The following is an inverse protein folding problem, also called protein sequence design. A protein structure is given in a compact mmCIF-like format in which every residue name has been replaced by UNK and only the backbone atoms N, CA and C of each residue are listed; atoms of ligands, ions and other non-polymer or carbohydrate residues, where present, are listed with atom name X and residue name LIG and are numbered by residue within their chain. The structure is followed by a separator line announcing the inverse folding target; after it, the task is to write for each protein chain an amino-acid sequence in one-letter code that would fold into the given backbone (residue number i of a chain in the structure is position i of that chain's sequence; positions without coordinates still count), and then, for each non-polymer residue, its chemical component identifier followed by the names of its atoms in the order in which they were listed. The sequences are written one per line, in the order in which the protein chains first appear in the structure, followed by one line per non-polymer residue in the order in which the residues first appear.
data_IF_627030240355
#
_entry.id   IF_627030240355
#
_cell.length_a   1.000
_cell.length_b   1.000
_cell.length_c   1.000
_cell.angle_alpha   90.00
_cell.angle_beta   90.00
_cell.angle_gamma   90.00
#
_symmetry.space_group_name_H-M   'P 1'
#
loop_
_entity.id
_entity.type
_entity.pdbx_description
1 polymer ?
#
# COMPACT_ATOMS: atom_id res chain seq x y z
N UNK A 1 10.71 -56.33 64.43
CA UNK A 1 9.77 -55.45 63.41
C UNK A 1 10.73 -54.11 63.25
N UNK A 2 11.31 -54.20 61.97
CA UNK A 2 11.83 -52.75 61.62
C UNK A 2 11.27 -52.34 60.27
N UNK A 3 10.48 -51.23 60.29
CA UNK A 3 9.89 -50.74 59.29
C UNK A 3 10.20 -49.98 58.95
N UNK A 4 10.61 -50.31 57.32
CA UNK A 4 11.35 -49.61 56.41
C UNK A 4 10.74 -48.34 56.16
N UNK A 5 10.75 -47.12 55.94
CA UNK A 5 10.07 -46.00 55.32
C UNK A 5 10.60 -45.56 54.02
N UNK A 6 9.94 -45.51 52.83
CA UNK A 6 10.57 -45.12 51.64
C UNK A 6 10.23 -43.83 51.05
N UNK A 7 11.07 -43.02 51.54
CA UNK A 7 10.72 -41.53 51.14
C UNK A 7 11.09 -41.89 49.49
N UNK A 8 9.94 -41.34 48.73
CA UNK A 8 9.60 -41.21 47.33
C UNK A 8 10.29 -39.56 47.00
N UNK A 9 10.85 -39.60 46.57
CA UNK A 9 11.94 -37.74 45.98
C UNK A 9 10.94 -37.78 44.73
N UNK A 10 9.69 -36.51 44.83
CA UNK A 10 9.58 -36.30 43.55
C UNK A 10 10.30 -35.12 42.85
N UNK A 11 11.09 -35.84 41.96
CA UNK A 11 12.12 -34.95 40.97
C UNK A 11 11.07 -34.23 40.13
N UNK A 12 10.42 -32.81 40.75
CA UNK A 12 10.06 -31.66 39.76
C UNK A 12 10.72 -30.87 38.53
N UNK A 13 10.69 -31.57 37.37
CA UNK A 13 11.65 -31.35 36.41
C UNK A 13 10.61 -30.21 35.57
N UNK A 14 10.98 -29.17 36.23
CA UNK A 14 10.99 -27.74 35.60
C UNK A 14 11.13 -27.61 34.27
N UNK A 15 10.73 -27.86 33.18
CA UNK A 15 11.05 -27.42 31.29
C UNK A 15 10.69 -25.93 31.69
N UNK A 16 12.03 -25.15 31.84
CA UNK A 16 12.66 -23.85 31.03
C UNK A 16 12.37 -24.11 29.77
N UNK A 17 11.04 -23.87 29.40
CA UNK A 17 10.53 -23.03 28.32
C UNK A 17 11.34 -22.17 27.73
N UNK A 18 12.10 -21.76 27.33
CA UNK A 18 12.86 -20.54 26.95
C UNK A 18 11.61 -19.81 26.14
N UNK A 19 11.58 -18.72 26.90
CA UNK A 19 10.81 -17.91 26.17
C UNK A 19 11.19 -18.19 24.40
N UNK A 20 10.50 -17.68 23.98
CA UNK A 20 10.36 -17.71 21.98
C UNK A 20 10.80 -16.16 21.87
N UNK A 21 11.92 -16.31 22.05
CA UNK A 21 12.70 -14.45 21.13
C UNK A 21 11.91 -14.07 20.14
N UNK A 22 10.61 -12.91 20.31
CA UNK A 22 9.71 -12.26 19.33
C UNK A 22 10.42 -11.78 18.32
N UNK A 23 11.06 -11.30 17.48
CA UNK A 23 11.35 -10.84 16.25
C UNK A 23 10.88 -9.63 16.36
N UNK A 24 12.03 -8.29 16.18
CA UNK A 24 11.65 -7.09 15.49
C UNK A 24 10.90 -6.83 14.39
N UNK A 25 9.94 -6.00 13.73
CA UNK A 25 9.21 -5.95 12.98
C UNK A 25 9.43 -4.80 11.87
N UNK A 26 9.95 -4.79 10.96
CA UNK A 26 10.51 -3.45 9.86
C UNK A 26 9.62 -3.70 9.04
N UNK A 27 8.72 -2.45 8.55
CA UNK A 27 8.35 -2.37 7.29
C UNK A 27 8.77 -1.08 6.65
N UNK A 28 9.34 -1.65 5.16
CA UNK A 28 9.49 -0.55 4.53
C UNK A 28 8.64 0.03 3.42
N UNK A 29 8.15 0.69 3.48
CA UNK A 29 7.59 1.64 2.70
C UNK A 29 7.35 2.36 2.07
N UNK A 30 7.56 2.12 0.40
CA UNK A 30 7.48 3.28 -0.95
C UNK A 30 6.18 3.97 -1.20
N UNK A 31 6.23 4.93 -0.97
CA UNK A 31 4.91 5.63 -1.81
C UNK A 31 4.79 5.29 -3.05
N UNK A 32 3.26 5.44 -3.89
CA UNK A 32 2.74 5.45 -4.99
C UNK A 32 3.76 4.46 -6.11
N UNK A 33 4.00 2.94 -5.26
CA UNK A 33 4.52 2.02 -6.14
C UNK A 33 4.40 0.56 -6.30
N UNK A 34 3.87 0.53 -7.58
CA UNK A 34 3.82 -0.98 -8.17
C UNK A 34 5.01 -1.56 -8.15
N UNK A 35 4.64 -2.83 -8.89
CA UNK A 35 5.74 -3.73 -8.78
C UNK A 35 6.63 -3.92 -9.98
N UNK A 36 7.27 -3.23 -10.06
CA UNK A 36 8.28 -2.47 -10.81
C UNK A 36 9.82 -1.98 -10.39
N UNK A 37 9.93 -3.63 -10.32
CA UNK A 37 11.63 -3.93 -9.61
C UNK A 37 11.70 -4.92 -10.79
N UNK A 38 13.26 -5.50 -10.47
CA UNK A 38 14.05 -6.89 -11.85
C UNK A 38 13.37 -7.60 -10.82
N UNK A 39 12.78 -8.16 -9.80
CA UNK A 39 12.61 -9.54 -9.73
C UNK A 39 10.89 -9.66 -9.63
N UNK A 40 10.63 -8.90 -9.92
CA UNK A 40 8.41 -8.73 -10.28
C UNK A 40 8.69 -8.90 -12.03
N UNK A 41 10.04 -8.51 -12.73
CA UNK A 41 10.20 -8.53 -14.33
C UNK A 41 10.15 -7.00 -14.99
N UNK A 42 10.05 -6.32 -14.52
CA UNK A 42 10.71 -5.03 -14.94
C UNK A 42 11.97 -4.61 -15.24
N UNK A 43 12.61 -4.98 -16.18
CA UNK A 43 13.78 -4.93 -16.78
C UNK A 43 14.59 -3.23 -16.81
N UNK A 44 14.03 -2.12 -17.09
CA UNK A 44 14.66 -1.03 -17.32
C UNK A 44 14.73 -0.01 -15.53
N UNK A 45 14.60 -0.83 -14.68
CA UNK A 45 14.83 -0.76 -13.14
C UNK A 45 16.49 -1.44 -12.72
N UNK A 46 16.71 -0.44 -12.22
CA UNK A 46 18.17 -1.63 -11.48
C UNK A 46 17.35 -1.31 -9.91
N UNK A 47 17.53 -2.14 -9.50
CA UNK A 47 16.81 -2.86 -8.47
C UNK A 47 17.80 -4.62 -7.63
N UNK A 48 18.70 -4.50 -7.68
CA UNK A 48 19.58 -5.03 -7.14
C UNK A 48 19.56 -5.88 -5.85
N UNK A 49 19.14 -4.74 -4.53
CA UNK A 49 19.05 -4.55 -2.95
C UNK A 49 17.49 -5.26 -2.90
N UNK A 50 16.98 -5.12 -3.94
CA UNK A 50 15.26 -5.57 -3.30
C UNK A 50 15.59 -6.70 -4.28
N UNK A 51 16.01 -7.05 -5.02
CA UNK A 51 16.03 -8.40 -6.08
C UNK A 51 16.72 -8.94 -4.99
N UNK A 52 17.58 -9.16 -4.52
CA UNK A 52 18.59 -9.78 -3.50
C UNK A 52 17.53 -10.28 -2.43
N UNK A 53 16.95 -9.22 -1.92
CA UNK A 53 16.14 -9.42 -0.68
C UNK A 53 14.68 -10.45 -1.09
N UNK A 54 14.04 -10.14 -1.88
CA UNK A 54 13.38 -11.37 -3.22
C UNK A 54 14.14 -13.05 -2.85
N UNK A 55 15.28 -13.14 -3.24
CA UNK A 55 16.06 -13.98 -3.66
C UNK A 55 15.88 -14.90 -2.73
N UNK A 56 16.50 -14.26 -1.36
CA UNK A 56 16.63 -14.67 0.10
C UNK A 56 15.50 -15.01 0.53
N UNK A 57 14.41 -13.90 0.15
CA UNK A 57 13.26 -14.23 1.38
C UNK A 57 11.98 -14.68 0.29
N UNK A 58 11.01 -13.86 0.47
CA UNK A 58 9.28 -14.52 -0.29
C UNK A 58 8.85 -13.74 -0.77
N UNK A 59 8.26 -13.60 -2.05
CA UNK A 59 8.18 -12.47 -2.89
C UNK A 59 6.77 -12.62 -3.47
N UNK A 60 5.30 -11.78 -3.05
CA UNK A 60 4.29 -12.14 -3.59
C UNK A 60 4.14 -11.30 -4.41
N UNK A 61 3.18 -12.28 -5.25
CA UNK A 61 3.13 -11.53 -7.40
C UNK A 61 1.69 -10.93 -6.91
N UNK A 62 0.88 -11.26 -5.89
CA UNK A 62 -0.62 -11.16 -5.95
C UNK A 62 -0.72 -10.26 -4.26
N UNK A 63 -0.20 -9.42 -4.02
CA UNK A 63 -0.69 -8.22 -2.93
C UNK A 63 -1.28 -7.35 -3.11
N UNK A 64 -2.31 -6.56 -3.18
CA UNK A 64 -3.22 -5.77 -3.22
C UNK A 64 -3.35 -4.76 -2.57
N UNK A 65 -3.18 -3.09 -2.19
CA UNK A 65 -3.82 -2.52 -1.64
C UNK A 65 -5.61 -2.61 -1.17
N UNK A 66 -6.41 -2.06 -0.28
CA UNK A 66 -7.69 -1.73 -0.16
C UNK A 66 -8.22 -0.71 -1.04
N UNK A 67 -7.04 0.16 -1.28
CA UNK A 67 -7.23 1.44 -2.29
C UNK A 67 -6.51 2.35 -2.90
N UNK A 68 -6.53 3.00 -3.98
CA UNK A 68 -5.20 3.41 -5.55
C UNK A 68 -4.78 4.50 -4.33
N UNK A 69 -5.27 4.59 -3.50
CA UNK A 69 -4.06 6.48 -2.82
C UNK A 69 -4.33 6.34 -1.28
N UNK A 70 -2.98 7.28 -1.05
CA UNK A 70 -2.21 7.35 0.21
C UNK A 70 -2.86 7.06 1.52
N UNK A 71 -3.56 8.11 1.67
CA UNK A 71 -4.17 8.34 3.42
C UNK A 71 -4.91 7.56 3.15
N UNK A 72 -6.05 7.02 2.08
CA UNK A 72 -7.08 6.47 2.83
C UNK A 72 -6.58 4.95 2.36
N UNK A 73 -5.48 4.32 1.91
CA UNK A 73 -5.07 2.59 1.93
C UNK A 73 -4.04 2.69 3.14
N UNK A 74 -3.02 4.27 3.66
CA UNK A 74 -2.56 4.06 4.77
C UNK A 74 -3.47 3.82 5.71
N UNK A 75 -4.63 3.93 6.52
CA UNK A 75 -5.89 4.23 6.91
C UNK A 75 -6.24 2.89 7.00
N UNK A 76 -6.09 1.97 6.03
CA UNK A 76 -6.34 0.84 6.21
C UNK A 76 -5.79 -0.26 6.58
N UNK A 77 -4.69 -0.16 6.07
CA UNK A 77 -3.29 -1.25 6.28
C UNK A 77 -2.66 -0.77 7.55
N UNK A 78 -2.86 0.26 8.14
CA UNK A 78 -2.12 0.90 9.59
C UNK A 78 -3.34 0.13 10.83
N UNK A 79 -4.73 -0.17 10.35
CA UNK A 79 -5.72 -0.59 11.63
C UNK A 79 -5.99 -1.95 11.25
N UNK A 80 -5.86 -2.67 9.79
CA UNK A 80 -6.21 -3.76 9.22
C UNK A 80 -7.53 -4.14 9.15
N UNK A 81 -8.15 -2.87 8.79
CA UNK A 81 -9.93 -2.68 8.62
C UNK A 81 -10.05 -2.16 6.90
N UNK A 82 -10.81 -2.38 6.39
CA UNK A 82 -11.44 -1.54 5.86
C UNK A 82 -11.46 -0.24 5.42
N UNK A 83 -11.21 0.67 4.89
CA UNK A 83 -10.75 2.04 4.73
C UNK A 83 -12.57 2.76 5.11
N UNK A 84 -13.49 1.94 4.53
CA UNK A 84 -15.06 1.84 3.71
C UNK A 84 -15.42 1.33 5.27
N UNK A 85 -15.31 0.80 5.99
CA UNK A 85 -15.92 0.40 7.14
C UNK A 85 -15.47 1.05 8.15
N UNK A 86 -14.09 1.68 8.51
CA UNK A 86 -14.07 2.49 9.54
C UNK A 86 -13.83 4.39 9.18
N UNK A 87 -15.02 4.24 7.65
CA UNK A 87 -15.24 5.65 7.91
C UNK A 87 -13.84 6.85 7.02
N UNK A 88 -12.84 5.94 6.88
CA UNK A 88 -11.76 7.02 6.31
C UNK A 88 -11.70 6.74 4.50
N UNK A 89 -12.80 6.65 4.20
CA UNK A 89 -12.57 6.43 2.58
C UNK A 89 -12.26 7.40 1.67
N UNK A 90 -12.63 8.55 2.02
CA UNK A 90 -12.61 9.87 1.21
C UNK A 90 -10.81 10.67 1.63
N UNK A 91 -10.16 10.77 0.69
CA UNK A 91 -9.24 11.38 0.87
C UNK A 91 -8.50 12.85 1.51
N UNK A 92 -8.07 12.33 2.37
CA UNK A 92 -8.03 13.40 3.80
C UNK A 92 -8.80 14.04 4.13
N UNK A 93 -10.19 13.78 4.51
CA UNK A 93 -11.91 14.32 4.89
C UNK A 93 -11.25 14.55 6.45
N UNK A 94 -10.52 13.89 7.29
CA UNK A 94 -10.80 14.04 8.34
C UNK A 94 -9.40 14.64 8.98
N UNK A 95 -8.70 15.38 8.37
CA UNK A 95 -7.62 15.67 8.82
C UNK A 95 -7.49 16.73 10.10
N UNK A 96 -8.84 17.78 10.28
CA UNK A 96 -9.02 18.65 11.34
C UNK A 96 -10.25 18.68 11.78
N UNK A 97 -10.87 17.68 11.70
CA UNK A 97 -12.56 17.63 12.22
C UNK A 97 -12.61 16.74 13.28
N UNK A 98 -11.70 16.66 13.77
CA UNK A 98 -11.53 15.35 15.33
C UNK A 98 -12.28 14.21 15.24
N UNK A 99 -12.67 13.53 13.98
CA UNK A 99 -12.95 12.06 13.50
C UNK A 99 -11.95 10.90 14.30
N UNK A 100 -12.73 10.41 15.30
CA UNK A 100 -11.34 9.36 15.30
C UNK A 100 -12.09 8.06 14.88
N UNK A 101 -11.39 6.74 15.16
CA UNK A 101 -11.94 5.25 14.94
C UNK A 101 -12.97 4.98 15.75
N UNK A 102 -13.70 3.99 15.18
CA UNK A 102 -14.56 3.49 15.86
C UNK A 102 -14.03 2.79 17.12
N UNK A 103 -14.84 2.38 18.09
CA UNK A 103 -14.64 1.74 19.17
C UNK A 103 -14.33 0.27 18.75
N UNK A 104 -12.61 0.04 19.91
CA UNK A 104 -12.52 -1.31 19.67
C UNK A 104 -11.08 -0.99 18.01
N UNK A 105 -10.89 -0.17 17.54
CA UNK A 105 -10.36 -0.25 16.32
C UNK A 105 -8.99 0.54 16.41
N UNK A 106 -7.49 -0.15 16.98
CA UNK A 106 -6.21 0.54 16.75
C UNK A 106 -5.91 0.32 15.64
N UNK A 107 -4.86 1.24 15.97
CA UNK A 107 -3.31 1.03 14.72
C UNK A 107 -2.45 0.11 15.04
N UNK A 108 -2.20 -0.15 14.29
CA UNK A 108 -0.64 -1.44 14.63
C UNK A 108 0.43 -0.68 15.64
N UNK A 109 0.50 0.36 15.91
CA UNK A 109 1.65 0.48 16.41
C UNK A 109 1.22 0.82 17.96
N UNK A 110 0.04 1.40 18.53
CA UNK A 110 -1.20 1.11 19.47
C UNK A 110 -0.56 -0.61 20.17
N UNK A 111 -1.41 -1.16 18.98
CA UNK A 111 -1.63 -3.01 19.66
C UNK A 111 -0.15 -3.22 19.69
N UNK A 112 0.95 -3.03 18.98
CA UNK A 112 2.03 -3.20 19.54
C UNK A 112 3.07 -2.86 20.50
N UNK A 113 2.61 -1.62 21.02
CA UNK A 113 2.93 -0.90 22.18
C UNK A 113 2.61 -1.55 23.92
N UNK A 114 0.89 -1.86 23.22
CA UNK A 114 0.68 -2.78 24.45
C UNK A 114 0.49 -4.20 24.62
N UNK A 115 1.64 -4.73 23.89
CA UNK A 115 2.28 -5.77 23.55
C UNK A 115 4.11 -6.06 23.93
N UNK A 116 4.16 -4.75 24.71
CA UNK A 116 5.30 -4.26 25.11
C UNK A 116 6.26 -4.33 23.97
N UNK A 117 6.15 -4.41 22.66
CA UNK A 117 6.85 -3.70 21.57
C UNK A 117 7.47 -2.04 21.23
N UNK A 118 9.13 -1.73 21.55
CA UNK A 118 8.97 -0.45 21.44
C UNK A 118 8.67 -0.37 20.19
N UNK A 119 7.93 1.37 19.70
CA UNK A 119 7.32 1.49 18.16
C UNK A 119 8.08 2.87 17.70
N UNK A 120 8.18 2.80 16.34
CA UNK A 120 8.92 3.75 15.72
C UNK A 120 8.48 4.20 14.78
N UNK A 121 8.48 5.34 13.63
CA UNK A 121 8.35 5.67 12.47
C UNK A 121 9.50 6.91 12.01
N UNK A 122 10.41 5.72 11.62
CA UNK A 122 11.84 6.14 11.32
C UNK A 122 12.08 7.65 10.34
N UNK A 123 12.09 8.55 10.25
CA UNK A 123 12.34 9.77 9.82
C UNK A 123 13.94 10.44 10.15
N UNK A 124 14.27 10.08 11.38
CA UNK A 124 16.21 10.49 11.28
C UNK A 124 16.61 9.37 11.09
N UNK A 125 17.08 9.23 10.51
CA UNK A 125 18.90 8.27 10.19
C UNK A 125 20.06 8.58 10.52
N UNK A 126 20.60 7.70 10.93
CA UNK A 126 22.53 7.92 10.91
C UNK A 126 23.13 9.09 9.90
N UNK A 127 23.69 9.69 9.99
CA UNK A 127 24.38 10.89 8.97
C UNK A 127 24.80 9.92 7.91
N UNK A 128 25.67 8.74 7.87
CA UNK A 128 25.98 8.03 6.86
C UNK A 128 24.96 7.39 5.57
N UNK A 129 23.90 6.97 6.07
CA UNK A 129 22.96 6.73 5.54
C UNK A 129 22.55 7.86 4.65
N UNK A 130 22.97 9.12 4.63
CA UNK A 130 22.72 10.42 3.43
C UNK A 130 21.29 10.54 3.13
N UNK A 131 20.27 9.66 3.86
CA UNK A 131 18.88 10.60 3.45
C UNK A 131 17.85 10.62 5.04
N UNK A 132 16.63 11.21 4.74
CA UNK A 132 15.50 10.91 6.05
C UNK A 132 14.80 9.84 5.52
N UNK A 133 13.87 9.37 6.10
CA UNK A 133 12.48 9.13 6.03
C UNK A 133 11.39 10.14 6.13
N UNK A 134 10.39 9.95 5.41
CA UNK A 134 9.92 10.62 5.04
C UNK A 134 8.74 10.80 6.77
N UNK A 135 8.66 9.76 7.23
CA UNK A 135 8.18 9.96 8.98
C UNK A 135 6.46 9.70 8.69
N UNK A 136 6.27 9.97 7.26
CA UNK A 136 4.38 9.86 6.99
C UNK A 136 3.30 8.77 7.57
N UNK A 137 2.30 9.47 8.31
CA UNK A 137 1.60 8.70 8.42
C UNK A 137 -0.12 8.53 7.51
N UNK A 138 0.30 10.33 7.21
CA UNK A 138 -0.81 10.57 6.28
C UNK A 138 -2.42 9.45 6.43
N UNK A 139 -2.89 9.25 7.85
CA UNK A 139 -4.15 8.87 8.45
C UNK A 139 -5.14 9.72 7.96
N UNK A 140 -6.27 8.86 7.55
CA UNK A 140 -8.01 9.85 7.38
C UNK A 140 -8.60 9.78 8.71
N UNK A 141 -7.88 9.90 10.05
CA UNK A 141 -8.79 9.76 11.15
C UNK A 141 -7.48 10.94 12.35
N UNK A 142 -8.04 10.91 13.35
CA UNK A 142 -7.52 11.43 14.48
C UNK A 142 -6.40 10.33 15.00
N UNK A 143 -5.51 10.46 15.02
CA UNK A 143 -4.34 9.09 15.42
C UNK A 143 -4.46 9.70 16.84
N UNK A 144 -3.78 8.66 18.13
CA UNK A 144 -3.60 8.39 18.96
C UNK A 144 -2.29 9.86 19.46
N UNK A 145 -2.39 10.26 20.48
CA UNK A 145 -1.93 11.54 20.52
C UNK A 145 -0.18 11.42 20.61
N UNK A 146 0.55 9.72 21.09
CA UNK A 146 1.26 9.21 20.82
C UNK A 146 1.51 7.91 20.26
N UNK A 147 1.39 8.48 18.46
CA UNK A 147 1.47 7.08 17.65
C UNK A 147 2.55 6.26 17.35
N UNK A 148 3.41 7.08 17.64
CA UNK A 148 4.76 6.32 17.99
C UNK A 148 5.92 6.57 19.20
N UNK A 149 6.57 5.95 19.72
CA UNK A 149 7.52 6.06 20.36
C UNK A 149 8.50 6.85 20.25
N UNK A 150 9.14 6.55 18.88
CA UNK A 150 10.08 7.17 18.34
C UNK A 150 10.31 7.50 16.91
N UNK A 151 11.24 8.52 16.21
CA UNK A 151 11.26 8.71 14.97
C UNK A 151 12.63 8.71 15.02
N UNK A 152 13.25 8.16 15.44
CA UNK A 152 14.95 7.98 15.58
C UNK A 152 15.27 6.87 15.20
N UNK A 153 16.28 6.24 14.23
CA UNK A 153 16.74 4.99 14.16
C UNK A 153 17.73 4.55 15.02
N UNK A 154 18.54 5.46 15.84
CA UNK A 154 19.58 4.85 16.58
C UNK A 154 18.41 4.08 18.48
N UNK A 155 17.69 4.28 18.22
CA UNK A 155 16.72 4.12 19.33
C UNK A 155 16.51 2.62 19.17
N UNK A 156 16.02 1.84 17.91
CA UNK A 156 16.19 0.05 17.86
C UNK A 156 17.02 -0.09 18.23
N UNK A 157 17.87 -0.07 18.47
CA UNK A 157 19.12 -1.10 18.75
C UNK A 157 19.13 -0.54 20.73
N UNK A 158 18.71 -0.01 20.87
CA UNK A 158 17.83 0.38 22.75
C UNK A 158 17.03 -0.15 23.01
N UNK A 159 16.17 -0.41 22.36
CA UNK A 159 14.82 -0.97 22.36
C UNK A 159 14.23 -2.13 21.28
N UNK A 160 14.77 -3.29 22.09
CA UNK A 160 13.94 -4.82 21.51
C UNK A 160 12.91 -5.42 22.26
N UNK A 161 12.10 -6.13 21.84
CA UNK A 161 11.65 -6.36 20.38
C UNK A 161 11.13 -4.73 19.92
N UNK A 162 11.08 -4.21 18.57
CA UNK A 162 10.61 -3.33 18.18
C UNK A 162 9.93 -3.42 16.80
N UNK A 163 8.43 -2.60 16.52
CA UNK A 163 7.69 -2.46 15.58
C UNK A 163 7.96 -0.93 14.91
N UNK A 164 8.69 -1.17 13.90
CA UNK A 164 9.34 -0.12 13.29
C UNK A 164 8.45 0.38 11.49
N UNK A 165 8.54 1.55 11.48
CA UNK A 165 7.98 1.57 9.38
C UNK A 165 9.21 2.91 9.47
N UNK A 166 9.60 2.45 8.14
CA UNK A 166 10.27 3.89 7.32
C UNK A 166 10.19 3.70 6.23
N UNK A 167 9.28 4.98 5.83
CA UNK A 167 8.44 5.76 4.84
C UNK A 167 9.38 6.35 3.64
N UNK A 168 9.59 6.11 2.42
CA UNK A 168 10.20 6.60 0.71
C UNK A 168 9.29 7.07 0.05
N UNK A 169 9.92 8.34 -0.39
CA UNK A 169 9.19 9.27 -0.99
C UNK A 169 9.42 9.86 -2.60
N UNK A 170 10.52 8.63 -2.76
CA UNK A 170 11.02 9.04 -4.11
C UNK A 170 10.26 8.51 -5.39
N UNK A 171 9.45 7.48 -5.54
CA UNK A 171 8.53 7.32 -6.19
C UNK A 171 7.04 7.87 -5.89
N UNK A 172 6.71 8.66 -5.12
CA UNK A 172 5.59 9.41 -5.14
C UNK A 172 6.22 11.07 -5.95
N UNK A 173 5.08 11.45 -6.94
CA UNK A 173 5.56 13.05 -7.57
C UNK A 173 5.80 14.11 -6.84
N UNK A 174 6.44 15.30 -7.65
CA UNK A 174 7.20 14.64 -8.49
C UNK A 174 8.66 14.45 -8.12
N UNK A 175 9.08 13.47 -9.33
CA UNK A 175 10.23 12.68 -9.53
C UNK A 175 11.76 13.82 -9.95
N UNK A 176 12.51 13.46 -8.55
CA UNK A 176 13.82 14.07 -8.57
C UNK A 176 14.98 13.20 -8.70
N UNK A 177 15.27 11.88 -8.74
CA UNK A 177 16.14 11.08 -9.40
C UNK A 177 16.88 11.14 -9.91
N UNK A 178 18.34 10.81 -10.47
CA UNK A 178 19.34 10.71 -11.60
C UNK A 178 18.49 10.01 -12.58
N UNK A 179 18.77 10.81 -13.32
CA UNK A 179 18.74 9.85 -14.92
C UNK A 179 19.36 8.63 -14.52
N UNK A 180 19.11 7.39 -15.06
CA UNK A 180 19.14 5.98 -14.72
C UNK A 180 18.36 4.92 -16.33
N UNK A 181 17.30 5.23 -16.37
CA UNK A 181 16.45 4.52 -17.33
C UNK A 181 16.23 5.00 -18.89
N UNK A 182 16.47 4.28 -19.75
CA UNK A 182 16.80 5.05 -21.45
C UNK A 182 15.18 5.17 -21.43
N UNK A 183 14.75 5.97 -21.91
CA UNK A 183 13.38 6.85 -21.93
C UNK A 183 12.64 5.65 -23.96
N UNK A 184 13.50 5.20 -24.41
CA UNK A 184 13.51 4.51 -25.43
C UNK A 184 13.13 3.14 -25.28
N UNK A 185 13.53 2.69 -24.09
CA UNK A 185 13.36 1.39 -23.91
C UNK A 185 12.21 0.85 -22.93
N UNK A 186 11.81 1.69 -22.58
CA UNK A 186 10.77 2.07 -21.26
C UNK A 186 9.20 0.97 -21.83
N UNK A 187 9.16 0.14 -21.46
CA UNK A 187 7.46 -0.48 -21.55
C UNK A 187 6.67 0.44 -21.79
N UNK A 188 5.69 0.30 -22.53
CA UNK A 188 4.59 1.52 -22.67
C UNK A 188 3.49 0.55 -22.46
N UNK A 189 2.30 1.14 -21.30
CA UNK A 189 1.35 0.29 -21.53
C UNK A 189 0.67 0.70 -22.68
N UNK A 190 -0.64 -0.12 -23.28
CA UNK A 190 -1.61 -0.07 -24.16
C UNK A 190 -1.92 1.07 -24.01
N UNK A 191 -3.08 1.36 -23.38
CA UNK A 191 -3.85 2.56 -22.75
C UNK A 191 -3.34 3.85 -22.68
N UNK A 192 -1.83 4.21 -22.94
CA UNK A 192 -0.77 5.33 -22.42
C UNK A 192 -0.12 5.79 -24.21
N UNK A 193 -0.78 6.74 -24.52
CA UNK A 193 0.03 7.15 -26.00
C UNK A 193 1.73 6.59 -26.20
N UNK A 194 2.18 5.90 -26.76
CA UNK A 194 3.77 6.16 -27.28
C UNK A 194 4.41 7.12 -27.70
N UNK A 195 4.39 8.08 -26.70
CA UNK A 195 5.00 9.21 -27.38
C UNK A 195 6.05 9.85 -26.13
N UNK A 196 7.29 10.75 -26.88
CA UNK A 196 7.85 11.00 -26.11
C UNK A 196 7.52 11.51 -24.54
N UNK A 197 6.72 12.20 -24.56
CA UNK A 197 6.52 12.69 -22.92
C UNK A 197 5.87 11.66 -21.97
N UNK A 198 5.28 10.40 -22.33
CA UNK A 198 4.83 9.39 -21.23
C UNK A 198 6.27 8.81 -21.21
N UNK A 199 7.01 8.51 -22.79
CA UNK A 199 8.54 7.74 -22.24
C UNK A 199 9.38 8.07 -20.91
N UNK A 200 9.46 9.72 -21.36
CA UNK A 200 10.29 10.48 -20.21
C UNK A 200 9.76 10.26 -18.88
N UNK A 201 8.15 10.11 -18.68
CA UNK A 201 7.60 10.30 -17.50
C UNK A 201 7.71 9.16 -17.20
N UNK A 202 7.36 7.67 -17.57
CA UNK A 202 8.07 6.39 -17.32
C UNK A 202 9.04 5.88 -16.88
N UNK A 203 10.47 6.81 -17.80
CA UNK A 203 11.57 6.52 -17.41
C UNK A 203 12.05 7.22 -15.93
N UNK A 204 11.45 8.54 -16.03
CA UNK A 204 11.82 9.20 -14.44
C UNK A 204 11.10 8.31 -12.93
N UNK A 205 10.22 7.45 -13.25
CA UNK A 205 9.33 6.77 -12.40
C UNK A 205 10.50 5.59 -12.02
N UNK A 206 11.18 5.08 -12.96
CA UNK A 206 11.88 3.97 -12.91
C UNK A 206 12.98 4.39 -12.39
N UNK A 207 13.46 5.66 -12.86
CA UNK A 207 15.07 6.41 -12.17
C UNK A 207 14.45 6.42 -10.38
N UNK A 208 13.22 6.81 -10.15
CA UNK A 208 12.94 6.77 -8.67
C UNK A 208 13.07 5.47 -7.92
N UNK A 209 12.43 4.58 -8.62
CA UNK A 209 12.66 3.08 -8.35
C UNK A 209 14.50 2.63 -7.94
N UNK A 210 15.04 3.17 -8.67
CA UNK A 210 16.08 2.82 -8.95
C UNK A 210 16.89 3.25 -7.56
N UNK A 211 16.44 4.52 -7.11
CA UNK A 211 17.22 5.58 -6.23
C UNK A 211 16.51 4.98 -4.66
N UNK A 212 15.15 4.57 -4.56
CA UNK A 212 14.84 3.78 -4.02
C UNK A 212 15.01 2.63 -3.14
N UNK A 213 15.51 1.81 -4.30
CA UNK A 213 16.47 0.51 -3.92
C UNK A 213 17.77 0.60 -3.69
N UNK A 214 18.26 1.73 -3.69
CA UNK A 214 19.73 2.21 -3.36
C UNK A 214 20.06 2.74 -2.01
N UNK A 215 18.44 3.34 -1.48
CA UNK A 215 18.14 4.15 -0.35
C UNK A 215 17.85 2.64 0.65
N UNK A 216 17.32 1.70 0.67
CA UNK A 216 17.28 0.45 1.02
C UNK A 216 18.53 -0.24 1.32
N UNK A 217 19.29 -0.25 0.44
CA UNK A 217 20.53 -0.74 0.76
C UNK A 217 21.30 -0.20 1.59
N UNK A 218 21.20 1.23 1.95
CA UNK A 218 21.25 1.40 3.09
C UNK A 218 20.67 1.55 4.09
N UNK A 219 19.51 1.24 4.45
CA UNK A 219 19.41 0.15 5.56
C UNK A 219 19.61 -0.95 6.11
N UNK A 220 19.75 -1.63 5.18
CA UNK A 220 20.23 -2.96 4.81
C UNK A 220 21.65 -2.56 5.85
N UNK A 221 22.64 -2.23 5.29
CA UNK A 221 24.04 -1.82 6.35
C UNK A 221 23.69 -1.06 7.57
N UNK A 222 22.70 -0.49 7.96
CA UNK A 222 22.18 -0.17 9.47
C UNK A 222 21.79 -1.23 10.32
N UNK A 223 20.99 -1.94 9.45
CA UNK A 223 20.74 -3.35 10.35
C UNK A 223 21.70 -4.23 10.44
N UNK A 224 22.81 -4.51 9.37
CA UNK A 224 24.13 -5.56 9.67
C UNK A 224 25.15 -4.77 11.02
N UNK A 225 25.30 -3.50 10.69
CA UNK A 225 25.82 -2.37 11.54
C UNK A 225 25.71 -2.62 12.92
N UNK A 226 24.54 -2.41 13.08
CA UNK A 226 24.24 -2.28 14.81
C UNK A 226 23.04 -3.55 15.17
N UNK A 227 23.55 -4.75 13.94
CA UNK A 227 23.69 -6.20 15.20
C UNK A 227 22.08 -6.80 14.78
N UNK A 228 21.41 -5.52 14.30
CA UNK A 228 19.57 -6.04 14.18
C UNK A 228 19.13 -7.12 13.32
N UNK A 229 20.19 -6.92 12.04
CA UNK A 229 19.57 -8.06 11.07
C UNK A 229 19.05 -9.29 11.31
N UNK A 230 20.17 -10.41 12.38
CA UNK A 230 19.66 -11.64 12.49
C UNK A 230 18.32 -11.67 13.66
N UNK A 231 17.97 -10.79 13.90
CA UNK A 231 16.33 -10.63 14.61
C UNK A 231 15.54 -10.00 14.20
N UNK A 232 15.39 -9.42 12.79
CA UNK A 232 14.21 -8.49 12.66
C UNK A 232 13.83 -8.92 11.19
N UNK A 233 12.51 -8.95 11.43
CA UNK A 233 11.64 -9.26 10.20
C UNK A 233 11.53 -8.68 9.17
N UNK A 234 11.79 -8.28 8.14
CA UNK A 234 12.02 -7.06 6.77
C UNK A 234 10.61 -7.44 6.13
N UNK A 235 9.67 -6.30 5.84
CA UNK A 235 8.91 -6.48 5.19
C UNK A 235 8.77 -5.30 3.97
N UNK A 236 8.84 -4.69 2.59
CA UNK A 236 9.04 -4.32 2.03
C UNK A 236 7.59 -4.10 0.86
N UNK A 237 7.02 -3.36 0.95
CA UNK A 237 6.06 -3.15 0.45
C UNK A 237 5.43 -1.64 -0.43
N UNK A 238 4.71 -1.05 -1.16
CA UNK A 238 3.78 0.05 -1.58
C UNK A 238 2.94 0.12 -0.75
N UNK A 239 2.24 1.49 -0.77
CA UNK A 239 1.43 2.15 0.01
C UNK A 239 -0.08 1.98 -0.93
N UNK A 240 0.20 1.84 -2.07
CA UNK A 240 -0.54 1.56 -3.57
C UNK A 240 0.31 1.59 -4.52
N UNK A 241 -0.64 1.36 -5.69
CA UNK A 241 -0.04 1.19 -7.20
C UNK A 241 0.44 2.53 -7.63
N UNK A 242 0.85 2.40 -8.74
CA UNK A 242 2.44 3.21 -9.35
C UNK A 242 1.73 5.04 -9.26
N UNK A 243 2.45 5.93 -9.25
CA UNK A 243 2.48 7.44 -9.53
C UNK A 243 1.80 7.94 -11.49
N UNK A 244 1.14 6.54 -11.82
CA UNK A 244 0.51 7.16 -13.25
C UNK A 244 -1.06 7.28 -13.08
N UNK A 245 -1.44 7.72 -14.37
CA UNK A 245 -2.66 8.52 -14.96
C UNK A 245 -3.92 6.99 -14.19
N UNK A 246 -3.24 6.12 -15.24
CA UNK A 246 -4.81 5.01 -14.46
C UNK A 246 -4.50 4.17 -13.30
N UNK A 247 -3.15 4.13 -12.74
CA UNK A 247 -2.85 3.58 -11.79
C UNK A 247 -3.46 4.12 -10.44
N UNK A 248 -2.88 5.46 -9.91
CA UNK A 248 -3.11 6.08 -8.47
C UNK A 248 -4.86 6.99 -8.82
N UNK A 249 -5.59 6.64 -7.68
CA UNK A 249 -6.89 7.23 -7.61
C UNK A 249 -7.76 6.10 -8.49
N UNK A 250 -7.42 4.83 -8.92
CA UNK A 250 -8.69 3.62 -9.84
C UNK A 250 -8.12 2.79 -9.73
N UNK A 251 -9.10 1.82 -9.38
CA UNK A 251 -9.48 1.08 -8.92
C UNK A 251 -8.62 -0.31 -10.07
N UNK A 252 -8.02 -0.14 -11.11
CA UNK A 252 -6.99 -1.38 -11.74
C UNK A 252 -6.07 -2.11 -11.08
N UNK A 253 -5.16 -2.67 -11.88
CA UNK A 253 -4.24 -3.77 -11.31
C UNK A 253 -3.20 -2.55 -11.34
N UNK A 254 -2.99 -1.77 -11.98
CA UNK A 254 -1.72 -0.93 -12.04
C UNK A 254 -1.75 0.42 -10.44
N UNK A 255 -3.23 0.16 -10.36
CA UNK A 255 -3.55 1.26 -8.81
C UNK A 255 -3.68 0.29 -8.00
N UNK A 256 -4.01 -0.86 -7.60
CA UNK A 256 -4.32 -1.35 -6.56
C UNK A 256 -2.45 -2.85 -6.38
N UNK A 257 -2.53 -3.51 -7.26
CA UNK A 257 -1.25 -4.13 -7.04
C UNK A 257 0.40 -3.97 -6.99
N UNK A 258 0.81 -3.92 -5.92
CA UNK A 258 2.10 -3.10 -4.86
C UNK A 258 2.74 -4.31 -4.57
N UNK A 259 3.73 -4.36 -4.47
CA UNK A 259 4.90 -5.36 -4.08
C UNK A 259 5.13 -5.85 -2.69
N UNK A 260 5.28 -6.59 -2.23
CA UNK A 260 5.30 -7.40 -0.92
C UNK A 260 6.49 -8.52 -1.15
N UNK A 261 7.51 -7.82 -0.88
CA UNK A 261 9.10 -8.89 -0.58
C UNK A 261 9.56 -9.32 1.39
N UNK A 262 9.10 -10.21 1.84
CA UNK A 262 9.37 -10.33 2.84
C UNK A 262 10.52 -10.95 3.22
N UNK A 263 11.59 -10.98 4.42
CA UNK A 263 13.06 -11.58 4.76
C UNK A 263 12.95 -11.83 5.82
N UNK A 264 12.79 -13.32 6.35
CA UNK A 264 12.94 -13.42 7.73
C UNK A 264 13.97 -13.41 8.20
N UNK A 265 14.29 -13.21 9.73
CA UNK A 265 16.09 -13.43 10.36
C UNK A 265 16.18 -15.02 10.42
N UNK A 266 17.67 -14.64 10.49
CA UNK A 266 18.46 -16.40 10.82
C UNK A 266 18.03 -16.65 12.49
N UNK A 267 18.15 -15.50 13.48
CA UNK A 267 18.02 -15.56 15.27
C UNK A 267 16.82 -15.85 15.50
N UNK A 268 15.85 -16.21 14.74
CA UNK A 268 14.94 -16.72 15.26
C UNK A 268 13.89 -18.05 14.28
N UNK A 269 13.17 -18.20 15.25
CA UNK A 269 12.25 -19.66 14.05
C UNK A 269 11.59 -18.92 12.88
N UNK A 270 11.68 -19.40 11.84
CA UNK A 270 10.55 -19.34 10.42
C UNK A 270 9.03 -19.61 11.14
N UNK A 271 8.45 -19.10 10.42
CA UNK A 271 6.69 -19.28 10.75
C UNK A 271 6.28 -20.07 9.90
N UNK A 272 5.54 -21.21 10.12
CA UNK A 272 4.68 -21.92 9.13
C UNK A 272 4.57 -21.72 8.18
N UNK A 273 5.05 -21.81 6.89
CA UNK A 273 4.52 -21.19 5.93
C UNK A 273 5.48 -20.42 4.87
N UNK A 274 6.60 -19.95 5.81
CA UNK A 274 7.85 -19.50 5.63
C UNK A 274 8.99 -20.28 4.70
N UNK A 275 8.69 -19.65 3.36
CA UNK A 275 10.30 -20.37 2.37
C UNK A 275 11.22 -19.63 1.95
N UNK A 276 11.91 -19.57 2.32
CA UNK A 276 13.16 -18.70 1.69
C UNK A 276 13.44 -19.07 0.41
N UNK A 277 13.65 -17.83 -0.45
CA UNK A 277 13.52 -18.14 -2.79
C UNK A 277 12.04 -17.86 -3.04
N UNK A 278 10.89 -18.52 -1.97
CA UNK A 278 9.81 -18.89 -2.77
C UNK A 278 9.14 -17.64 -3.32
N UNK A 279 8.53 -17.66 -4.91
CA UNK A 279 7.78 -17.23 -5.34
C UNK A 279 6.30 -17.53 -4.63
N UNK A 280 5.32 -16.24 -4.60
CA UNK A 280 3.97 -16.74 -3.89
C UNK A 280 2.87 -16.08 -4.88
N UNK A 281 2.30 -16.80 -5.50
CA UNK A 281 0.94 -16.02 -6.24
C UNK A 281 -0.52 -15.70 -5.39
N UNK A 282 -0.02 -16.52 -4.14
CA UNK A 282 -1.57 -16.06 -3.33
C UNK A 282 -2.11 -14.86 -3.33
N UNK A 283 -3.36 -14.83 -3.25
CA UNK A 283 -3.64 -13.72 -3.05
C UNK A 283 -4.04 -12.87 -1.51
N UNK A 284 -3.62 -11.78 -1.81
CA UNK A 284 -3.24 -11.21 -0.51
C UNK A 284 -3.53 -9.54 -0.16
N UNK A 285 -4.29 -9.09 0.90
CA UNK A 285 -4.33 -7.35 1.23
C UNK A 285 -3.58 -7.31 2.07
N UNK A 286 -3.18 -5.38 1.63
CA UNK A 286 -2.68 -4.77 2.78
C UNK A 286 -3.20 -5.03 4.15
N UNK A 287 -4.24 -5.19 4.44
CA UNK A 287 -4.34 -5.33 5.69
C UNK A 287 -4.32 -6.62 6.42
N UNK A 288 -4.01 -7.63 5.46
CA UNK A 288 -3.53 -8.88 5.74
C UNK A 288 -1.91 -9.29 6.42
N UNK A 289 -1.22 -8.40 5.95
CA UNK A 289 -0.13 -8.39 6.49
C UNK A 289 0.33 -7.38 7.99
N UNK A 290 -0.89 -6.67 8.56
CA UNK A 290 -1.08 -5.86 9.64
C UNK A 290 -1.70 -7.05 10.77
N UNK A 291 -2.19 -7.82 10.42
CA UNK A 291 -3.03 -9.29 10.98
C UNK A 291 -1.59 -9.71 11.41
N UNK A 292 -0.95 -10.41 10.33
CA UNK A 292 0.14 -11.06 10.57
C UNK A 292 1.05 -11.14 11.49
N UNK A 293 1.21 -9.44 10.98
CA UNK A 293 2.56 -8.77 12.00
C UNK A 293 2.35 -9.11 13.65
N UNK A 294 1.01 -8.62 13.79
CA UNK A 294 0.42 -8.51 15.14
C UNK A 294 0.84 -10.28 15.69
N UNK A 295 0.00 -11.94 14.73
CA UNK A 295 0.42 -12.89 14.66
C UNK A 295 1.87 -13.35 15.16
N UNK A 296 2.97 -12.85 14.99
CA UNK A 296 4.19 -12.75 14.57
C UNK A 296 4.67 -12.16 15.98
N UNK A 297 4.11 -11.17 16.31
CA UNK A 297 4.70 -10.30 17.68
C UNK A 297 3.74 -11.14 18.88
N UNK A 298 2.93 -12.14 18.80
CA UNK A 298 2.35 -13.13 19.76
C UNK A 298 1.21 -12.45 20.25
N UNK A 299 0.44 -11.43 19.37
CA UNK A 299 -0.62 -10.58 19.81
C UNK A 299 -1.72 -11.51 19.07
N UNK A 300 -3.12 -11.66 19.81
CA UNK A 300 -4.20 -12.20 19.16
C UNK A 300 -4.94 -11.59 18.09
N UNK A 301 -5.37 -11.92 16.86
CA UNK A 301 -6.27 -11.00 16.12
C UNK A 301 -7.04 -10.79 16.99
N UNK A 302 -7.71 -8.95 16.67
CA UNK A 302 -8.59 -8.59 17.50
C UNK A 302 -10.26 -9.00 16.71
N UNK A 303 -11.10 -9.38 17.71
CA UNK A 303 -12.35 -9.55 16.89
C UNK A 303 -12.45 -8.43 16.11
N UNK A 304 -13.12 -8.42 14.92
CA UNK A 304 -13.55 -7.77 14.02
C UNK A 304 -12.42 -7.07 13.12
N UNK A 305 -11.68 -7.70 13.55
CA UNK A 305 -10.55 -7.27 12.11
C UNK A 305 -10.65 -8.08 10.98
N UNK A 306 -10.70 -6.91 10.12
CA UNK A 306 -10.79 -7.66 8.42
C UNK A 306 -9.67 -8.44 7.73
N UNK A 307 -8.40 -7.44 8.00
CA UNK A 307 -7.26 -8.28 7.46
C UNK A 307 -7.23 -10.09 7.89
N UNK A 308 -6.78 -10.64 7.38
CA UNK A 308 -6.63 -12.01 7.49
C UNK A 308 -4.61 -12.45 8.05
N UNK A 309 -4.47 -13.49 9.09
CA UNK A 309 -3.27 -13.64 9.31
C UNK A 309 -2.82 -15.01 8.36
N UNK A 310 -1.45 -14.61 7.07
CA UNK A 310 -1.56 -15.61 6.38
C UNK A 310 -0.48 -16.06 6.52
N UNK A 311 -0.07 -16.06 7.62
CA UNK A 311 1.43 -16.81 7.65
C UNK A 311 1.66 -16.95 9.38
N UNK A 312 2.06 -18.24 9.68
CA UNK A 312 2.61 -18.96 10.84
C UNK A 312 1.31 -19.78 11.56
N UNK A 313 1.41 -19.74 12.74
CA UNK A 313 1.07 -21.03 13.82
C UNK A 313 -0.83 -20.68 13.29
N UNK A 314 -0.93 -19.33 13.51
CA UNK A 314 -2.76 -18.91 12.98
C UNK A 314 -3.04 -18.84 12.02
N UNK A 315 -2.43 -18.91 11.00
CA UNK A 315 -2.67 -18.15 9.47
C UNK A 315 -3.91 -19.23 8.99
N UNK A 316 -4.67 -18.41 8.71
CA UNK A 316 -6.39 -18.72 8.13
C UNK A 316 -6.33 -19.22 6.89
N UNK A 317 -7.32 -19.88 6.28
CA UNK A 317 -7.35 -20.37 4.79
C UNK A 317 -7.43 -18.90 3.56
N UNK A 318 -6.48 -19.51 2.81
CA UNK A 318 -5.82 -18.58 1.56
C UNK A 318 -7.03 -17.56 1.33
N UNK A 319 -7.17 -16.34 1.10
CA UNK A 319 -8.47 -15.42 0.39
C UNK A 319 -9.10 -16.11 -1.03
N UNK A 320 -10.11 -16.11 -1.66
CA UNK A 320 -10.40 -16.59 -2.95
C UNK A 320 -10.36 -15.10 -3.40
N UNK A 321 -10.72 -14.05 -2.94
CA UNK A 321 -11.29 -12.88 -3.58
C UNK A 321 -10.59 -11.67 -2.22
N UNK A 322 -9.91 -10.77 -3.36
CA UNK A 322 -9.37 -9.59 -2.89
C UNK A 322 -10.40 -7.86 -3.33
N UNK A 323 -10.77 -7.38 -2.46
CA UNK A 323 -11.26 -6.12 -2.67
C UNK A 323 -10.58 -4.86 -2.54
N UNK A 324 -11.36 -3.91 -3.44
CA UNK A 324 -10.92 -2.46 -3.44
C UNK A 324 -11.91 -1.23 -3.54
N UNK A 325 -11.58 -0.60 -3.13
CA UNK A 325 -12.84 0.67 -3.09
C UNK A 325 -11.87 2.05 -3.27
N UNK A 326 -12.72 3.09 -4.17
CA UNK A 326 -12.27 4.36 -4.78
C UNK A 326 -13.70 5.45 -4.48
N UNK A 327 -13.36 6.03 -3.46
CA UNK A 327 -14.29 7.15 -3.11
C UNK A 327 -14.10 8.48 -3.40
N UNK A 328 -14.03 9.71 -2.94
CA UNK A 328 -13.41 11.24 -3.41
C UNK A 328 -11.93 11.15 -3.40
N UNK A 329 -11.20 11.52 -4.15
CA UNK A 329 -9.91 11.84 -3.81
C UNK A 329 -9.65 13.10 -4.80
N UNK A 330 -9.14 14.13 -3.57
CA UNK A 330 -8.70 15.63 -4.02
C UNK A 330 -10.22 15.97 -4.39
N UNK A 331 -10.26 16.78 -5.39
CA UNK A 331 -11.51 17.42 -5.55
C UNK A 331 -13.05 16.41 -6.85
N UNK A 332 -11.70 15.05 -6.97
CA UNK A 332 -12.56 14.38 -7.99
C UNK A 332 -13.48 13.39 -7.29
N UNK A 333 -15.08 13.37 -7.89
CA UNK A 333 -15.70 12.75 -6.79
C UNK A 333 -16.00 11.25 -7.60
N UNK A 334 -15.42 10.40 -7.21
CA UNK A 334 -16.03 8.67 -7.46
C UNK A 334 -16.43 7.83 -6.65
N UNK A 335 -16.95 6.79 -6.93
CA UNK A 335 -17.56 5.46 -6.23
C UNK A 335 -17.75 4.59 -7.04
N UNK A 336 -16.17 3.59 -6.53
CA UNK A 336 -15.82 2.45 -7.64
C UNK A 336 -15.60 1.49 -6.11
N UNK A 337 -15.82 0.61 -6.50
CA UNK A 337 -16.04 -1.04 -5.56
C UNK A 337 -15.42 -2.17 -6.63
N UNK A 338 -14.43 -2.92 -6.42
CA UNK A 338 -14.10 -4.11 -7.38
C UNK A 338 -13.48 -5.28 -6.22
N UNK A 339 -13.76 -6.31 -7.22
CA UNK A 339 -13.29 -7.82 -6.99
C UNK A 339 -12.50 -8.05 -7.82
N UNK A 340 -11.85 -8.81 -7.32
CA UNK A 340 -10.98 -10.09 -7.83
C UNK A 340 -10.45 -11.01 -7.22
N UNK A 341 -10.69 -12.08 -8.67
CA UNK A 341 -10.15 -13.64 -8.43
C UNK A 341 -9.08 -13.76 -8.44
N UNK A 342 -8.23 -15.35 -9.23
CA UNK A 342 -7.42 -15.80 -9.43
C UNK A 342 -7.18 -15.29 -10.60
N UNK A 343 -8.36 -15.06 -11.56
CA UNK A 343 -8.20 -14.75 -13.07
C UNK A 343 -9.07 -13.49 -13.45
N UNK A 344 -10.76 -13.48 -12.98
CA UNK A 344 -11.01 -12.05 -13.22
C UNK A 344 -11.11 -10.60 -12.35
N UNK A 345 -11.36 -9.52 -12.76
CA UNK A 345 -11.41 -8.87 -11.90
C UNK A 345 -13.26 -8.49 -12.76
N UNK A 346 -13.35 -7.41 -11.12
CA UNK A 346 -15.02 -6.84 -11.66
C UNK A 346 -15.15 -5.31 -10.69
N UNK A 347 -15.49 -4.47 -11.45
CA UNK A 347 -15.21 -3.50 -11.21
C UNK A 347 -16.75 -2.70 -11.23
N UNK A 348 -17.39 -2.39 -10.55
CA UNK A 348 -18.74 -1.57 -10.37
C UNK A 348 -18.83 0.26 -10.28
N UNK A 349 -19.15 0.96 -11.01
CA UNK A 349 -18.65 2.48 -10.58
C UNK A 349 -20.58 3.03 -10.19
N UNK A 350 -20.74 3.42 -9.34
CA UNK A 350 -22.08 4.08 -8.52
C UNK A 350 -21.83 5.80 -9.57
N UNK A 351 -21.08 5.60 -10.45
CA UNK A 351 -20.87 6.90 -10.57
C UNK A 351 -20.54 7.26 -12.53
N UNK A 352 -21.22 6.97 -13.18
CA UNK A 352 -20.65 6.07 -14.44
C UNK A 352 -20.91 7.50 -15.16
N UNK A 353 -22.03 8.82 -15.04
CA UNK A 353 -22.11 9.68 -15.51
C UNK A 353 -21.13 10.60 -15.82
N UNK A 354 -19.63 10.24 -14.51
CA UNK A 354 -18.54 11.41 -15.02
C UNK A 354 -17.51 10.81 -16.23
N UNK A 355 -16.66 11.42 -16.88
CA UNK A 355 -15.18 11.35 -17.40
C UNK A 355 -14.19 10.97 -16.45
N UNK A 356 -13.17 9.92 -17.07
CA UNK A 356 -12.06 9.28 -16.02
C UNK A 356 -11.38 10.63 -16.02
N UNK A 357 -11.43 11.60 -16.93
CA UNK A 357 -10.21 13.08 -16.82
C UNK A 357 -11.11 13.70 -16.58
N UNK A 358 -11.47 13.76 -15.29
CA UNK A 358 -12.15 14.99 -14.22
C UNK A 358 -11.38 15.98 -14.27
N UNK A 359 -11.58 17.30 -14.21
CA UNK A 359 -10.43 17.99 -13.57
C UNK A 359 -10.14 17.68 -12.13
N UNK A 360 -8.70 17.71 -12.06
CA UNK A 360 -7.73 17.63 -11.10
C UNK A 360 -6.75 18.20 -11.17
N UNK A 361 -6.78 19.19 -10.46
CA UNK A 361 -5.52 20.61 -10.27
C UNK A 361 -4.31 19.36 -9.99
N UNK A 362 -4.22 18.57 -9.09
CA UNK A 362 -3.31 17.62 -9.10
C UNK A 362 -2.77 17.08 -10.21
N UNK A 363 -3.41 16.23 -10.48
CA UNK A 363 -3.61 15.78 -11.76
C UNK A 363 -2.76 16.50 -13.21
N UNK A 364 -3.40 17.28 -13.20
CA UNK A 364 -2.91 18.14 -14.33
C UNK A 364 -1.99 18.68 -14.33
N UNK A 365 -1.64 19.17 -12.77
CA UNK A 365 -0.23 20.15 -12.96
C UNK A 365 1.10 19.21 -12.71
N UNK A 366 0.83 17.82 -11.93
CA UNK A 366 2.05 16.48 -12.54
C UNK A 366 1.93 15.88 -13.07
N UNK A 367 1.21 15.25 -13.81
CA UNK A 367 1.24 13.88 -14.68
C UNK A 367 0.70 14.84 -16.04
N UNK A 368 2.60 14.87 -16.75
CA UNK A 368 2.10 15.49 -17.67
C UNK A 368 1.40 14.57 -18.99
N UNK A 369 1.25 13.04 -18.98
CA UNK A 369 0.52 12.22 -20.14
C UNK A 369 -0.83 12.51 -19.71
N UNK A 370 -1.52 13.07 -18.40
CA UNK A 370 -2.71 13.24 -18.47
C UNK A 370 -3.10 14.36 -19.45
N UNK A 371 -2.50 15.54 -19.36
CA UNK A 371 -2.72 16.79 -20.46
C UNK A 371 -2.34 16.42 -22.03
N UNK A 372 -1.21 15.57 -22.06
CA UNK A 372 -1.04 14.75 -23.56
C UNK A 372 -2.40 14.12 -23.81
N UNK A 373 -3.07 12.90 -23.19
CA UNK A 373 -4.05 12.44 -23.08
C UNK A 373 -5.30 13.24 -23.52
N UNK A 374 -5.39 14.28 -23.17
CA UNK A 374 -6.41 15.20 -23.07
C UNK A 374 -6.37 16.31 -24.49
N UNK A 375 -4.69 16.29 -24.77
CA UNK A 375 -4.50 17.24 -26.26
C UNK A 375 -4.85 16.23 -27.22
N UNK A 376 -4.27 14.93 -27.01
CA UNK A 376 -4.37 13.66 -28.43
C UNK A 376 -5.79 13.56 -28.87
N UNK A 377 -6.76 13.61 -27.84
CA UNK A 377 -8.08 13.29 -27.86
C UNK A 377 -9.12 14.18 -28.34
N UNK A 378 -8.73 15.94 -28.44
CA UNK A 378 -8.83 16.96 -29.06
C UNK A 378 -8.58 16.82 -30.69
N UNK A 379 -7.17 16.09 -30.55
CA UNK A 379 -6.90 15.73 -32.23
C UNK A 379 -7.37 14.88 -33.12
N UNK A 380 -8.21 13.98 -32.35
CA UNK A 380 -8.47 12.61 -33.16
C UNK A 380 -7.27 11.53 -32.79
N UNK A 381 -6.51 11.20 -32.48
CA UNK A 381 -5.75 10.88 -32.47
C UNK A 381 -5.02 9.93 -31.75
N UNK A 382 -6.15 9.45 -30.91
CA UNK A 382 -5.65 8.63 -29.60
C UNK A 382 -6.51 6.99 -30.24
N UNK A 383 -5.69 5.91 -30.09
CA UNK A 383 -6.12 4.36 -30.02
C UNK A 383 -7.36 4.08 -29.12
N UNK A 384 -8.41 3.12 -29.82
CA UNK A 384 -9.13 2.83 -28.72
C UNK A 384 -8.66 2.79 -27.74
N UNK A 385 -7.63 2.14 -27.19
CA UNK A 385 -7.47 1.49 -26.22
C UNK A 385 -7.29 2.76 -24.75
N UNK A 386 -6.71 3.71 -25.56
CA UNK A 386 -6.49 5.05 -25.09
C UNK A 386 -7.58 5.87 -24.95
N UNK A 387 -8.76 6.19 -26.02
CA UNK A 387 -9.52 6.80 -26.07
C UNK A 387 -10.68 6.49 -24.88
N UNK A 388 -10.74 5.26 -24.23
CA UNK A 388 -11.55 5.08 -23.00
C UNK A 388 -11.23 5.92 -21.74
N UNK A 389 -10.22 6.17 -21.99
CA UNK A 389 -9.20 7.13 -20.64
C UNK A 389 -9.92 8.64 -20.66
N UNK A 390 -10.28 8.90 -22.04
CA UNK A 390 -10.83 10.80 -22.57
C UNK A 390 -12.39 10.42 -22.59
N UNK A 391 -13.07 9.45 -22.63
CA UNK A 391 -14.29 9.10 -22.97
C UNK A 391 -15.44 9.99 -21.81
N UNK A 392 -16.22 10.38 -22.20
CA UNK A 392 -17.29 11.31 -21.33
C UNK A 392 -17.73 11.00 -20.25
N UNK A 393 -18.06 9.75 -20.36
CA UNK A 393 -18.59 8.84 -19.36
C UNK A 393 -17.77 7.55 -19.06
N UNK A 394 -17.85 7.16 -17.86
CA UNK A 394 -17.23 5.61 -17.58
C UNK A 394 -17.97 4.40 -17.81
N UNK A 395 -18.04 3.09 -17.69
CA UNK A 395 -18.66 2.32 -17.45
C UNK A 395 -19.18 2.18 -16.51
N UNK A 396 -20.68 1.64 -15.83
CA UNK A 396 -21.09 0.98 -14.95
C UNK A 396 -20.42 -0.13 -14.61
N UNK A 397 -20.55 -0.94 -14.99
CA UNK A 397 -19.73 -2.01 -15.04
C UNK A 397 -18.45 -2.85 -15.87
N UNK A 398 -17.37 -2.97 -14.92
CA UNK A 398 -16.21 -3.73 -15.68
C UNK A 398 -15.64 -5.34 -15.23
N UNK A 399 -15.70 -5.69 -16.58
CA UNK A 399 -15.14 -7.20 -16.25
C UNK A 399 -13.85 -7.51 -17.00
N UNK A 400 -12.67 -7.81 -16.37
CA UNK A 400 -11.38 -8.32 -17.44
C UNK A 400 -11.52 -9.79 -17.04
N UNK A 401 -10.71 -10.36 -17.96
CA UNK A 401 -9.84 -11.69 -17.85
C UNK A 401 -7.82 -11.33 -17.65
N UNK A 402 -7.73 -11.32 -16.56
CA UNK A 402 -6.38 -10.70 -16.23
C UNK A 402 -5.19 -11.85 -16.56
N UNK A 403 -5.43 -13.08 -17.06
CA UNK A 403 -4.58 -14.04 -17.69
C UNK A 403 -4.98 -13.58 -19.27
N UNK A 404 -5.67 -13.40 -19.94
CA UNK A 404 -5.62 -13.09 -21.41
C UNK A 404 -5.34 -11.29 -21.42
N UNK A 405 -6.16 -10.81 -21.08
CA UNK A 405 -5.86 -9.04 -20.55
C UNK A 405 -5.47 -8.57 -19.59
N UNK A 406 -4.05 -8.29 -19.14
CA UNK A 406 -3.48 -7.93 -18.24
C UNK A 406 -3.40 -6.56 -18.03
N UNK A 407 -3.71 -6.09 -19.33
CA UNK A 407 -3.61 -4.62 -19.13
C UNK A 407 -5.26 -3.67 -18.73
N UNK A 408 -6.36 -5.14 -18.86
CA UNK A 408 -7.43 -4.13 -18.43
C UNK A 408 -8.27 -3.80 -19.97
N UNK A 409 -8.10 -3.52 -20.79
CA UNK A 409 -8.40 -3.22 -21.88
C UNK A 409 -9.44 -3.09 -22.10
N UNK A 410 -10.07 -4.92 -22.84
CA UNK A 410 -10.72 -5.85 -23.00
C UNK A 410 -11.81 -5.37 -21.93
N UNK A 411 -13.34 -4.61 -21.64
CA UNK A 411 -14.46 -4.85 -20.94
C UNK A 411 -14.92 -5.84 -21.34
N UNK A 412 -15.54 -6.70 -20.73
CA UNK A 412 -16.33 -8.19 -21.09
C UNK A 412 -17.70 -8.10 -20.41
N UNK A 413 -17.49 -6.53 -19.58
CA UNK A 413 -18.91 -6.87 -19.24
C UNK A 413 -20.19 -7.32 -19.63
N UNK A 414 -20.60 -6.81 -21.06
CA UNK A 414 -21.54 -6.50 -22.30
C UNK A 414 -21.36 -7.92 -23.20
N UNK A 415 -20.32 -9.08 -23.03
CA UNK A 415 -20.30 -10.54 -23.36
C UNK A 415 -21.08 -11.27 -22.78
N UNK A 416 -21.76 -11.81 -24.22
CA UNK A 416 -22.47 -12.96 -24.02
C UNK A 416 -22.11 -14.67 -24.14
N UNK A 417 -20.77 -14.91 -23.91
CA UNK A 417 -19.88 -15.14 -23.80
C UNK A 417 -20.19 -16.30 -22.45
N UNK A 418 -20.92 -17.81 -21.78
CA UNK A 418 -21.15 -18.13 -20.54
C UNK A 418 -20.33 -17.98 -19.57
N UNK A 419 -19.27 -18.42 -20.24
CA UNK A 419 -17.63 -18.21 -18.84
C UNK A 419 -17.78 -16.92 -18.61
N UNK A 420 -17.83 -15.82 -19.43
CA UNK A 420 -18.05 -14.04 -19.20
C UNK A 420 -19.30 -14.08 -17.85
N UNK A 421 -20.86 -14.30 -18.49
CA UNK A 421 -21.65 -14.75 -17.58
C UNK A 421 -21.40 -14.58 -16.15
N UNK A 422 -21.15 -16.02 -16.02
CA UNK A 422 -21.06 -16.65 -15.07
C UNK A 422 -19.59 -15.93 -13.94
N UNK A 423 -18.74 -15.49 -14.83
CA UNK A 423 -17.86 -14.54 -13.65
C UNK A 423 -18.17 -13.22 -13.60
N UNK A 424 -18.91 -12.94 -14.06
CA UNK A 424 -19.74 -11.13 -14.08
C UNK A 424 -20.74 -11.64 -12.69
N UNK A 425 -21.38 -12.64 -12.75
CA UNK A 425 -22.28 -13.02 -11.69
C UNK A 425 -21.97 -13.15 -10.47
N UNK A 426 -20.78 -14.32 -10.84
CA UNK A 426 -20.22 -14.76 -9.63
C UNK A 426 -19.76 -13.26 -8.62
N UNK A 427 -19.04 -12.72 -9.35
CA UNK A 427 -17.75 -11.69 -8.89
C UNK A 427 -19.36 -10.82 -8.16
N UNK A 428 -19.95 -10.17 -8.98
CA UNK A 428 -21.09 -8.52 -8.61
C UNK A 428 -21.91 -9.50 -7.01
N UNK A 429 -21.90 -10.67 -7.10
CA UNK A 429 -22.62 -11.09 -6.29
C UNK A 429 -21.62 -11.01 -4.85
N UNK A 430 -20.53 -11.69 -5.14
CA UNK A 430 -19.35 -11.63 -4.06
C UNK A 430 -19.24 -10.14 -3.78
N UNK A 431 -18.94 -9.20 -4.43
CA UNK A 431 -18.95 -7.67 -4.23
C UNK A 431 -19.96 -7.20 -3.24
N UNK A 432 -21.32 -7.54 -3.87
CA UNK A 432 -22.56 -7.04 -2.95
C UNK A 432 -22.88 -7.35 -1.47
N UNK A 433 -22.07 -8.67 -1.56
CA UNK A 433 -22.15 -9.31 -0.39
C UNK A 433 -20.98 -8.83 0.71
N UNK A 434 -19.75 -8.29 0.23
CA UNK A 434 -18.33 -7.41 0.60
C UNK A 434 -18.90 -6.39 1.18
N UNK A 435 -19.75 -5.39 0.56
CA UNK A 435 -20.40 -4.36 0.54
C UNK A 435 -21.27 -4.18 1.66
N UNK A 436 -22.08 -5.38 1.80
CA UNK A 436 -23.04 -5.63 3.18
C UNK A 436 -22.40 -5.66 4.07
N UNK A 437 -21.74 -6.90 4.27
CA UNK A 437 -20.65 -7.22 5.32
C UNK A 437 -20.08 -6.45 6.15
N UNK A 438 -18.86 -5.87 4.93
CA UNK A 438 -18.62 -4.43 5.80
C UNK A 438 -18.70 -3.53 6.15
N UNK A 439 -19.92 -3.36 6.12
CA UNK A 439 -21.18 -1.90 6.44
C UNK A 439 -20.05 -0.81 5.84
N UNK A 440 -20.07 -0.97 4.26
CA UNK A 440 -19.61 -0.12 3.70
C UNK A 440 -20.23 1.47 3.98
N UNK A 441 -19.56 2.47 4.37
CA UNK A 441 -20.14 3.97 4.64
C UNK A 441 -19.70 5.03 3.45
N UNK A 442 -19.51 4.23 2.62
CA UNK A 442 -19.14 4.81 1.12
C UNK A 442 -20.12 5.36 0.34
N UNK A 443 -21.47 4.45 0.83
CA UNK A 443 -22.36 4.58 0.04
C UNK A 443 -23.04 6.17 0.74
N UNK A 444 -22.96 6.20 1.93
CA UNK A 444 -23.44 7.79 2.42
C UNK A 444 -22.81 9.40 1.72
N UNK A 445 -23.23 9.82 1.12
CA UNK A 445 -22.62 10.96 0.62
C UNK A 445 -21.38 12.14 1.66
N UNK A 446 -20.26 12.18 1.40
CA UNK A 446 -19.97 13.13 1.89
C UNK A 446 -20.42 14.15 1.74
N UNK A 447 -20.95 15.40 3.07
CA UNK A 447 -21.06 16.46 3.43
C UNK A 447 -20.29 17.19 2.77
N UNK A 448 -20.89 18.05 1.74
CA UNK A 448 -20.58 19.33 0.59
C UNK A 448 -18.93 20.37 1.46
N UNK A 449 -19.63 20.42 2.63
CA UNK A 449 -18.86 21.20 3.41
C UNK A 449 -17.25 20.85 3.55
N UNK A 450 -17.14 19.36 3.38
CA UNK A 450 -15.63 18.50 3.88
C UNK A 450 -14.98 18.41 2.72
N UNK A 451 -16.04 18.35 1.49
CA UNK A 451 -16.07 18.06 -0.02
C UNK A 451 -14.96 19.71 -0.57
N UNK A 452 -15.57 20.47 0.04
CA UNK A 452 -15.20 22.06 -0.24
C UNK A 452 -13.86 22.11 0.35
N UNK A 453 -14.01 22.08 1.45
CA UNK A 453 -12.28 22.49 2.53
C UNK A 453 -11.28 21.86 2.10
N UNK A 454 -11.29 20.42 1.43
CA UNK A 454 -10.04 19.95 0.52
C UNK A 454 -9.55 20.87 -0.13
N UNK A 455 -10.61 21.35 -1.01
CA UNK A 455 -10.16 22.39 -2.20
C UNK A 455 -9.26 23.45 -1.80
N UNK A 456 -9.99 24.33 -0.62
CA UNK A 456 -8.90 24.95 -0.43
C UNK A 456 -8.24 25.16 0.49
N UNK A 457 -7.22 23.84 1.06
CA UNK A 457 -6.14 23.90 1.75
C UNK A 457 -5.08 24.00 0.89
N UNK A 458 -5.00 23.65 -0.54
CA UNK A 458 -4.37 23.25 -1.58
C UNK A 458 -4.23 24.95 -2.38
N UNK A 459 -4.38 26.09 -2.17
CA UNK A 459 -4.46 26.78 -3.22
C UNK A 459 -3.51 27.86 -1.56
N UNK A 460 -1.97 28.00 -2.51
CA UNK A 460 -0.74 28.61 -2.00
C UNK A 460 -1.31 29.56 -0.72
N UNK A 461 -0.53 29.83 0.31
CA UNK A 461 -0.82 31.20 0.78
C UNK A 461 -0.46 32.49 -0.16
N UNK A 462 -1.08 32.91 0.26
CA UNK A 462 -1.34 34.51 -1.02
C UNK A 462 0.24 35.21 -0.65
N UNK A 463 1.08 35.16 -1.93
CA UNK A 463 2.23 35.70 -2.08
C UNK A 463 2.08 36.82 -1.68
N UNK A 464 2.69 37.25 0.18
CA UNK A 464 3.09 38.57 1.08
C UNK A 464 3.90 39.44 -0.26
N UNK A 465 2.83 40.42 -0.60
CA UNK A 465 3.16 41.23 -1.41
C UNK A 465 3.73 42.23 -0.68
N UNK A 466 5.27 42.20 -0.72
CA UNK A 466 6.22 43.13 0.18
C UNK A 466 5.80 44.35 0.41
N UNK A 467 5.46 44.61 1.70
CA UNK A 467 5.11 46.02 2.27
C UNK A 467 6.88 47.19 1.33
N UNK A 468 6.28 47.80 0.57
CA UNK A 468 7.52 48.84 0.16
C UNK A 468 8.24 49.31 1.08
N UNK A 469 9.40 49.10 0.86
CA UNK A 469 10.28 50.08 1.86
C UNK A 469 10.37 51.64 1.49
N UNK A 470 9.31 52.45 2.46
CA UNK A 470 9.20 53.80 2.53
C UNK A 470 10.66 54.41 2.85
N UNK A 471 11.71 54.95 1.78
CA UNK A 471 12.80 55.52 1.75
C UNK A 471 12.43 56.93 2.47
N UNK A 472 12.60 57.16 3.61
CA UNK A 472 13.13 58.47 4.42
C UNK A 472 14.21 59.14 3.62
N UNK A 473 13.56 60.11 3.22
CA UNK A 473 14.87 61.34 2.96
C UNK A 473 14.93 62.00 4.30
#
# INVERSE_FOLDING_TARGET
MIRFLFVLSLCVVATLHAEEKRPNILWLIAEDFGPHLGCYGTKEVSSPVLDALAAKGMRFTRYYTTAPVCSVSRSAFNTGMYQTSIGAHNHRSHRDDGFTLPEGVKVISERMRDAGYFTANVKELPPEAGFKGSGKTDWNFQGPAKPFDSSHWDDLKQHQPFYAQLNFQETHRTFHSPPHADPARVEIPPYYPDHEVTRKDMAQYLDAATELDRKIGKVMELLQRDGLMENTVICFMGDHGAAHVRAKQFCYEEGLNTPLIMSWPSGTTAPTGYEAGKVSDRLLMSIDLTATSLSWAGIAKPQGMQGQVFMGANAEAPREYVFGARDRCDMTVFRFRTVRDARYRYIRNFTPDRPFLQHNAYKEKQYPVWNLIKELAAQDKLTPAQAVLAAPTMPEEELYDLQADPYEIKNLSKSNLPEHLAARERLSSVLNAWIEQTHDQGRIPEPEEVARNEGRTKEAPPVNQGKGRKKKG
#
